data_IF_718934800227
#
_entry.id   IF_718934800227
#
_cell.length_a   1.000
_cell.length_b   1.000
_cell.length_c   1.000
_cell.angle_alpha   90.00
_cell.angle_beta   90.00
_cell.angle_gamma   90.00
#
_symmetry.space_group_name_H-M   'P 1'
#
loop_
_entity.id
_entity.type
_entity.pdbx_description
1 polymer ?
#
# COMPACT_ATOMS: atom_id res chain seq x y z
N UNK A 1 31.85 -37.77 70.72
CA UNK A 1 30.99 -36.63 70.59
C UNK A 1 31.86 -35.26 70.16
N UNK A 2 32.74 -35.19 68.85
CA UNK A 2 33.84 -34.20 69.39
C UNK A 2 33.03 -32.90 68.33
N UNK A 3 32.75 -32.02 69.13
CA UNK A 3 32.75 -30.12 69.15
C UNK A 3 34.03 -29.96 67.72
N UNK A 4 33.76 -29.46 66.89
CA UNK A 4 34.28 -28.93 65.90
C UNK A 4 34.33 -27.51 66.03
N UNK A 5 35.33 -27.16 67.05
CA UNK A 5 35.35 -25.75 67.05
C UNK A 5 35.94 -25.05 65.76
N UNK A 6 35.58 -24.18 64.62
CA UNK A 6 36.04 -24.18 63.70
C UNK A 6 37.10 -22.92 64.01
N UNK A 7 38.59 -22.90 62.85
CA UNK A 7 39.26 -22.36 63.45
C UNK A 7 39.20 -20.93 63.71
N UNK A 8 39.13 -20.10 64.30
CA UNK A 8 38.86 -18.78 64.44
C UNK A 8 40.13 -18.05 63.97
N UNK A 9 40.59 -18.04 62.63
CA UNK A 9 41.44 -17.42 61.73
C UNK A 9 40.85 -15.88 61.70
N UNK A 10 42.07 -15.13 62.69
CA UNK A 10 42.21 -13.88 62.96
C UNK A 10 42.07 -12.78 62.02
N UNK A 11 42.58 -13.71 60.79
CA UNK A 11 42.22 -13.09 59.19
C UNK A 11 40.67 -12.84 58.62
N UNK A 12 39.90 -13.59 59.19
CA UNK A 12 38.68 -13.23 58.26
C UNK A 12 38.17 -12.23 59.14
N UNK A 13 38.55 -11.65 60.88
CA UNK A 13 37.70 -11.14 61.54
C UNK A 13 37.57 -9.26 61.26
N UNK A 14 38.29 -8.90 59.83
CA UNK A 14 38.11 -7.78 59.47
C UNK A 14 37.55 -7.74 58.36
N UNK A 15 36.81 -9.29 57.41
CA UNK A 15 36.07 -8.77 56.44
C UNK A 15 34.50 -7.98 57.36
N UNK A 16 34.81 -7.10 56.61
CA UNK A 16 33.39 -6.09 57.14
C UNK A 16 32.63 -7.35 56.44
N UNK A 17 31.65 -7.61 57.17
CA UNK A 17 30.26 -7.90 56.63
C UNK A 17 29.39 -6.94 55.19
N UNK A 18 29.94 -7.07 54.22
CA UNK A 18 29.45 -5.96 53.24
C UNK A 18 27.59 -6.19 53.13
N UNK A 19 26.88 -5.35 53.38
CA UNK A 19 26.16 -5.19 53.93
C UNK A 19 25.22 -5.37 52.32
N UNK A 20 24.28 -6.32 51.83
CA UNK A 20 23.94 -6.79 51.08
C UNK A 20 22.91 -5.90 50.27
N UNK A 21 23.44 -4.60 49.02
CA UNK A 21 22.86 -3.37 49.41
C UNK A 21 21.31 -4.14 48.72
N UNK A 22 20.26 -3.13 49.24
CA UNK A 22 18.87 -3.78 48.67
C UNK A 22 19.08 -3.75 47.48
N UNK A 23 18.64 -5.08 46.47
CA UNK A 23 18.10 -5.58 45.61
C UNK A 23 17.34 -4.46 44.98
N UNK A 24 18.30 -3.47 43.98
CA UNK A 24 17.42 -2.27 43.16
C UNK A 24 16.35 -3.33 42.10
N UNK A 25 15.35 -2.25 42.83
CA UNK A 25 14.33 -2.75 41.78
C UNK A 25 14.17 -2.81 40.48
N UNK A 26 14.27 -3.47 39.24
CA UNK A 26 14.07 -3.11 37.98
C UNK A 26 12.94 -2.95 37.54
N UNK A 27 11.86 -2.78 38.33
CA UNK A 27 11.01 -1.72 37.83
C UNK A 27 11.17 -0.18 37.93
N UNK A 28 10.92 0.44 36.79
CA UNK A 28 11.37 2.19 37.45
C UNK A 28 10.50 2.59 37.12
N UNK A 29 10.86 3.05 39.12
CA UNK A 29 10.28 4.09 39.33
C UNK A 29 9.41 5.98 39.51
N UNK A 30 10.07 6.09 38.05
CA UNK A 30 10.28 6.98 37.51
C UNK A 30 9.32 7.53 36.47
N UNK A 31 8.65 8.52 36.65
CA UNK A 31 7.81 9.29 35.37
C UNK A 31 7.97 8.72 34.19
N UNK A 32 9.02 8.80 33.63
CA UNK A 32 9.79 8.68 32.37
C UNK A 32 9.43 7.29 31.34
N UNK A 33 8.97 6.21 32.30
CA UNK A 33 8.94 5.17 31.32
C UNK A 33 7.42 5.47 31.22
N UNK A 34 6.67 5.80 32.31
CA UNK A 34 5.06 5.97 31.63
C UNK A 34 5.05 6.91 30.52
N UNK A 35 6.09 7.98 30.59
CA UNK A 35 6.22 9.07 29.15
C UNK A 35 6.27 8.10 28.26
N UNK A 36 7.23 7.31 28.58
CA UNK A 36 7.63 6.77 27.04
C UNK A 36 7.11 5.29 26.54
N UNK A 37 6.38 4.87 27.88
CA UNK A 37 5.10 3.83 27.16
C UNK A 37 3.76 4.81 26.89
N UNK A 38 3.46 5.93 27.03
CA UNK A 38 2.68 6.65 26.42
C UNK A 38 2.54 7.16 24.96
N UNK A 39 4.39 8.07 24.55
CA UNK A 39 4.99 7.94 23.34
C UNK A 39 4.59 6.92 22.15
N UNK A 40 5.44 5.56 23.05
CA UNK A 40 4.90 4.48 22.25
C UNK A 40 3.99 4.12 21.67
N UNK A 41 2.73 4.31 22.82
CA UNK A 41 1.18 3.86 22.31
C UNK A 41 1.17 5.03 21.69
N UNK A 42 0.71 6.08 21.34
CA UNK A 42 0.49 7.37 20.53
C UNK A 42 0.96 7.02 19.65
N UNK A 43 2.44 6.49 19.07
CA UNK A 43 3.57 5.99 17.97
C UNK A 43 2.59 4.75 16.88
N UNK A 44 1.89 3.81 18.05
CA UNK A 44 1.13 2.57 17.65
C UNK A 44 0.11 3.51 17.12
N UNK A 45 -0.78 3.83 17.31
CA UNK A 45 -1.81 4.24 16.91
C UNK A 45 -2.20 5.01 16.01
N UNK A 46 -1.24 5.74 15.72
CA UNK A 46 -0.94 6.58 15.03
C UNK A 46 -0.35 5.90 13.61
N UNK A 47 0.43 4.60 13.27
CA UNK A 47 1.02 4.03 12.82
C UNK A 47 -0.27 3.05 12.15
N UNK A 48 -1.19 2.43 13.26
CA UNK A 48 -1.86 1.37 13.36
C UNK A 48 -3.09 2.30 12.03
N UNK A 49 -3.52 3.44 12.74
CA UNK A 49 -4.83 4.63 11.84
C UNK A 49 -4.33 4.37 10.60
N UNK A 50 -2.96 4.70 10.44
CA UNK A 50 -2.70 4.92 8.77
C UNK A 50 -2.82 3.96 8.13
N UNK A 51 -1.97 3.08 8.46
CA UNK A 51 -2.12 1.49 7.99
C UNK A 51 -3.90 1.14 7.86
N UNK A 52 -4.64 1.29 8.72
CA UNK A 52 -6.07 0.98 7.95
C UNK A 52 -6.82 1.82 7.37
N UNK A 53 -6.36 3.13 7.27
CA UNK A 53 -6.46 4.21 6.20
C UNK A 53 -6.23 3.47 5.05
N UNK A 54 -4.90 3.16 4.80
CA UNK A 54 -4.42 2.36 3.69
C UNK A 54 -4.72 1.33 3.06
N UNK A 55 -5.35 0.50 4.18
CA UNK A 55 -5.75 -1.28 3.86
C UNK A 55 -7.28 -0.68 3.31
N UNK A 56 -8.01 0.39 4.14
CA UNK A 56 -9.44 0.81 3.23
C UNK A 56 -9.27 1.49 1.85
N UNK A 57 -8.22 2.39 1.39
CA UNK A 57 -8.21 3.18 0.46
C UNK A 57 -7.81 1.81 -0.66
N UNK A 58 -6.97 0.89 -0.31
CA UNK A 58 -6.78 -0.05 -1.18
C UNK A 58 -7.85 -1.39 -1.22
N UNK A 59 -8.52 -1.35 -0.61
CA UNK A 59 -9.83 -2.46 -0.40
C UNK A 59 -10.66 -2.35 -2.09
N UNK A 60 -10.92 -1.58 -3.41
CA UNK A 60 -11.39 -0.85 -4.05
C UNK A 60 -10.51 -2.18 -5.07
N UNK A 61 -8.93 -1.71 -5.36
CA UNK A 61 -7.44 -2.37 -6.03
C UNK A 61 -8.45 -3.94 -5.48
N UNK A 62 -8.21 -4.65 -4.33
CA UNK A 62 -8.47 -6.26 -4.36
C UNK A 62 -9.78 -6.47 -4.71
N UNK A 63 -10.93 -5.99 -5.13
CA UNK A 63 -12.07 -6.27 -5.42
C UNK A 63 -12.01 -5.60 -7.07
N UNK A 64 -11.35 -5.00 -7.32
CA UNK A 64 -11.44 -5.13 -9.12
C UNK A 64 -10.07 -5.93 -9.47
N UNK A 65 -9.11 -6.49 -8.65
CA UNK A 65 -8.15 -7.44 -9.51
C UNK A 65 -9.42 -8.85 -8.98
N UNK A 66 -9.64 -9.52 -7.93
CA UNK A 66 -11.11 -10.15 -7.81
C UNK A 66 -12.04 -9.99 -9.07
N UNK A 67 -12.53 -9.04 -9.79
CA UNK A 67 -13.18 -9.00 -11.05
C UNK A 67 -12.57 -9.18 -12.02
N UNK A 68 -11.29 -8.66 -12.17
CA UNK A 68 -10.48 -9.37 -13.38
C UNK A 68 -10.03 -10.69 -13.55
N UNK A 69 -10.15 -11.73 -12.52
CA UNK A 69 -9.94 -12.81 -12.06
C UNK A 69 -10.84 -13.68 -13.34
N UNK A 70 -11.89 -13.00 -12.50
CA UNK A 70 -13.21 -13.96 -12.97
C UNK A 70 -13.69 -13.93 -14.82
N UNK A 71 -12.96 -12.87 -15.00
CA UNK A 71 -13.13 -12.73 -16.97
C UNK A 71 -12.41 -13.89 -17.22
N UNK A 72 -11.60 -14.36 -17.10
CA UNK A 72 -11.81 -15.57 -18.15
C UNK A 72 -12.60 -17.28 -18.39
N UNK A 73 -13.89 -16.76 -17.03
CA UNK A 73 -14.17 -17.74 -16.98
C UNK A 73 -16.02 -17.38 -18.43
N UNK A 74 -15.80 -16.46 -18.46
CA UNK A 74 -16.57 -15.70 -19.34
C UNK A 74 -16.53 -16.06 -20.77
N UNK A 75 -17.44 -15.49 -21.82
CA UNK A 75 -17.53 -15.83 -23.31
C UNK A 75 -16.72 -14.86 -23.60
N UNK A 76 -16.09 -14.95 -24.46
CA UNK A 76 -14.86 -14.09 -25.10
C UNK A 76 -15.23 -12.67 -25.73
N UNK A 77 -16.60 -13.07 -26.05
CA UNK A 77 -17.63 -11.72 -26.31
C UNK A 77 -17.56 -10.66 -25.07
N UNK A 78 -17.96 -11.20 -23.81
CA UNK A 78 -18.46 -10.03 -22.94
C UNK A 78 -16.86 -10.16 -21.67
N UNK A 79 -15.69 -10.59 -22.37
CA UNK A 79 -14.37 -10.61 -21.78
C UNK A 79 -14.31 -8.58 -21.75
N UNK A 80 -13.91 -8.50 -23.14
CA UNK A 80 -13.29 -6.81 -23.27
C UNK A 80 -14.61 -5.40 -22.61
N UNK A 81 -15.94 -6.03 -22.52
CA UNK A 81 -16.66 -5.31 -21.88
C UNK A 81 -16.47 -5.68 -20.18
N UNK A 82 -16.54 -6.59 -19.67
CA UNK A 82 -16.52 -6.84 -18.54
C UNK A 82 -14.80 -6.05 -17.75
N UNK A 83 -14.12 -6.00 -18.85
CA UNK A 83 -12.99 -5.18 -18.39
C UNK A 83 -12.79 -3.75 -18.44
N UNK A 84 -13.53 -3.40 -19.41
CA UNK A 84 -14.18 -2.47 -19.28
C UNK A 84 -14.51 -1.73 -18.19
N UNK A 85 -16.08 -2.46 -18.06
CA UNK A 85 -16.67 -2.11 -16.46
C UNK A 85 -15.59 -2.28 -15.16
N UNK A 86 -15.02 -2.80 -15.02
CA UNK A 86 -14.30 -3.09 -13.91
C UNK A 86 -12.76 -1.62 -14.09
N UNK A 87 -12.82 -1.47 -14.92
CA UNK A 87 -11.54 -0.65 -15.23
C UNK A 87 -12.34 1.37 -15.07
N UNK A 88 -13.50 0.99 -15.56
CA UNK A 88 -14.69 2.22 -15.30
C UNK A 88 -14.82 2.46 -14.25
N UNK A 89 -15.29 1.42 -13.68
CA UNK A 89 -15.32 1.76 -11.97
C UNK A 89 -14.26 2.14 -11.32
N UNK A 90 -13.45 1.72 -11.57
CA UNK A 90 -12.14 1.74 -10.23
C UNK A 90 -11.70 3.44 -10.50
N UNK A 91 -11.56 3.86 -12.03
CA UNK A 91 -11.36 5.64 -12.62
C UNK A 91 -12.63 6.31 -11.79
N UNK A 92 -13.79 6.10 -12.00
CA UNK A 92 -15.06 7.04 -11.02
C UNK A 92 -14.92 6.74 -9.84
N UNK A 93 -14.45 5.82 -9.25
CA UNK A 93 -13.58 5.56 -7.78
C UNK A 93 -12.27 7.04 -7.16
N UNK A 94 -11.42 6.66 -8.33
CA UNK A 94 -10.63 7.17 -7.97
C UNK A 94 -10.70 8.89 -8.15
N UNK A 95 -11.63 8.96 -9.26
CA UNK A 95 -11.63 10.64 -9.78
C UNK A 95 -13.06 10.70 -10.39
N UNK A 96 -14.31 11.03 -9.59
CA UNK A 96 -15.68 10.89 -10.34
C UNK A 96 -15.68 11.91 -11.23
N UNK A 97 -15.39 12.67 -11.74
CA UNK A 97 -15.38 13.84 -12.64
C UNK A 97 -14.66 13.34 -13.91
N UNK A 98 -13.81 12.18 -13.99
CA UNK A 98 -13.21 11.52 -15.25
C UNK A 98 -14.42 10.42 -15.68
N UNK A 99 -15.20 10.03 -15.02
CA UNK A 99 -16.66 8.92 -14.77
C UNK A 99 -17.34 9.40 -16.01
N UNK A 100 -17.15 10.46 -17.24
CA UNK A 100 -18.25 10.77 -18.43
C UNK A 100 -17.01 10.17 -19.33
N UNK A 101 -15.93 10.18 -19.13
CA UNK A 101 -14.73 9.75 -20.74
C UNK A 101 -15.25 8.80 -21.33
N UNK A 102 -14.65 8.77 -22.49
CA UNK A 102 -14.96 7.32 -23.36
C UNK A 102 -14.02 7.05 -24.55
N UNK A 103 -13.97 6.11 -25.07
CA UNK A 103 -12.82 5.98 -26.31
C UNK A 103 -11.53 6.52 -25.43
N UNK A 104 -11.11 7.15 -26.74
CA UNK A 104 -9.83 7.53 -26.74
C UNK A 104 -9.45 8.52 -25.35
N UNK A 105 -10.33 9.06 -24.72
CA UNK A 105 -10.10 10.25 -23.49
C UNK A 105 -9.91 9.03 -22.32
N UNK A 106 -11.01 8.06 -22.55
CA UNK A 106 -10.56 7.23 -21.45
C UNK A 106 -9.33 6.52 -21.51
N UNK A 107 -8.88 5.67 -22.55
CA UNK A 107 -7.62 5.90 -22.47
C UNK A 107 -6.74 6.42 -22.46
N UNK A 108 -6.68 7.77 -22.52
CA UNK A 108 -5.70 8.79 -22.08
C UNK A 108 -5.25 9.05 -20.63
N UNK A 109 -6.67 8.95 -20.03
CA UNK A 109 -6.87 8.42 -18.51
C UNK A 109 -5.97 8.05 -17.50
N UNK A 110 -6.47 6.81 -18.00
CA UNK A 110 -5.79 5.62 -17.70
C UNK A 110 -4.42 5.57 -18.07
N UNK A 111 -4.12 6.26 -18.88
CA UNK A 111 -2.19 6.37 -18.67
C UNK A 111 -1.49 7.16 -18.21
N UNK A 112 -2.22 8.52 -18.10
CA UNK A 112 -1.92 9.62 -17.02
C UNK A 112 -1.90 9.07 -15.55
N UNK A 113 -3.44 8.43 -15.19
CA UNK A 113 -2.82 7.64 -13.96
C UNK A 113 -1.81 6.68 -13.64
N UNK A 114 -1.36 5.92 -14.43
CA UNK A 114 -0.19 5.53 -14.42
C UNK A 114 1.39 6.08 -14.28
N UNK A 115 1.30 7.10 -15.40
CA UNK A 115 2.80 7.91 -15.63
C UNK A 115 2.97 9.00 -14.48
N UNK A 116 2.07 9.42 -13.19
CA UNK A 116 2.66 10.24 -12.77
C UNK A 116 2.70 9.67 -11.21
N UNK A 117 2.96 8.89 -11.15
CA UNK A 117 3.71 7.51 -9.71
C UNK A 117 5.28 7.77 -9.80
N UNK A 118 5.55 7.75 -11.83
CA UNK A 118 6.74 7.88 -11.22
C UNK A 118 7.45 8.65 -12.86
N UNK A 119 7.75 10.03 -11.99
CA UNK A 119 8.58 11.16 -13.61
C UNK A 119 9.62 10.77 -14.16
N UNK A 120 10.02 9.35 -13.77
CA UNK A 120 11.25 8.67 -14.65
C UNK A 120 10.86 7.78 -15.64
N UNK A 121 10.04 7.34 -14.87
CA UNK A 121 9.49 5.94 -15.69
C UNK A 121 8.97 6.43 -17.09
N UNK A 122 9.43 6.58 -18.20
CA UNK A 122 8.89 5.88 -19.36
C UNK A 122 8.30 5.02 -18.96
N UNK A 123 7.41 4.35 -19.14
CA UNK A 123 6.69 2.85 -18.86
C UNK A 123 7.68 1.84 -19.28
N UNK A 124 8.11 1.24 -18.35
CA UNK A 124 9.28 0.24 -18.59
C UNK A 124 9.24 -0.08 -20.03
N UNK A 125 10.12 -0.51 -21.07
CA UNK A 125 10.09 -1.11 -22.40
C UNK A 125 9.78 -2.47 -21.95
N UNK A 126 9.08 -3.11 -20.86
CA UNK A 126 8.85 -4.04 -21.09
C UNK A 126 8.45 -4.76 -22.21
N UNK A 127 9.17 -5.52 -22.47
CA UNK A 127 9.32 -5.72 -24.38
C UNK A 127 7.46 -6.69 -24.25
N UNK A 128 6.60 -6.93 -23.09
CA UNK A 128 5.35 -7.06 -23.11
C UNK A 128 4.62 -6.53 -23.32
N UNK A 129 4.38 -4.94 -23.47
CA UNK A 129 3.23 -4.31 -23.64
C UNK A 129 3.77 -2.37 -24.51
N UNK A 130 3.38 -2.85 -26.04
CA UNK A 130 3.64 -1.70 -26.98
C UNK A 130 3.40 -0.23 -26.79
N UNK A 131 3.55 0.32 -25.39
CA UNK A 131 3.15 1.49 -24.75
C UNK A 131 1.62 1.17 -23.99
N UNK A 132 1.00 2.35 -23.20
CA UNK A 132 0.24 1.97 -22.42
C UNK A 132 -1.28 1.90 -22.99
N UNK A 133 -2.56 2.03 -22.64
CA UNK A 133 -3.98 2.11 -22.84
C UNK A 133 -4.11 3.00 -24.25
N UNK A 134 -3.63 3.84 -24.42
CA UNK A 134 -3.39 4.81 -25.77
C UNK A 134 -2.69 4.45 -26.75
N UNK A 135 -2.90 3.05 -27.38
CA UNK A 135 -2.16 2.45 -28.04
C UNK A 135 -3.08 1.83 -29.22
N UNK A 136 -2.59 1.06 -29.57
CA UNK A 136 -2.91 0.71 -31.05
C UNK A 136 -4.25 -0.60 -30.54
N UNK A 137 -3.81 -1.41 -29.46
CA UNK A 137 -4.24 -2.67 -28.87
C UNK A 137 -5.74 -2.20 -27.69
N UNK A 138 -5.91 -1.07 -26.95
CA UNK A 138 -6.62 0.13 -26.47
C UNK A 138 -7.84 0.26 -27.69
N UNK A 139 -7.59 1.34 -29.05
CA UNK A 139 -8.01 1.54 -29.88
C UNK A 139 -9.55 0.69 -30.08
N UNK A 140 -8.49 -0.63 -30.35
CA UNK A 140 -8.96 -2.05 -30.71
C UNK A 140 -10.45 -2.36 -29.85
N UNK A 141 -9.97 -2.31 -28.53
CA UNK A 141 -10.57 -2.60 -27.81
C UNK A 141 -11.92 -1.91 -27.33
N UNK A 142 -11.71 -0.39 -27.84
CA UNK A 142 -12.61 0.53 -27.41
C UNK A 142 -13.63 0.54 -28.62
N UNK A 143 -13.12 -0.01 -30.33
CA UNK A 143 -14.11 -0.36 -31.32
C UNK A 143 -14.66 -1.49 -30.95
N UNK A 144 -13.79 -2.98 -30.23
CA UNK A 144 -15.13 -3.90 -29.66
C UNK A 144 -16.10 -3.88 -29.29
N UNK A 145 -15.95 -2.61 -28.06
CA UNK A 145 -17.22 -2.20 -27.40
C UNK A 145 -18.24 -2.09 -28.09
N UNK A 146 -18.39 -1.33 -29.05
CA UNK A 146 -19.47 -0.90 -30.02
C UNK A 146 -20.08 -1.90 -31.05
N UNK A 147 -18.69 -2.42 -31.46
CA UNK A 147 -19.23 -3.55 -33.14
C UNK A 147 -18.51 -4.99 -32.70
N UNK A 148 -19.75 -5.82 -32.41
CA UNK A 148 -19.50 -7.37 -32.55
C UNK A 148 -18.98 -7.71 -33.94
N UNK A 149 -18.64 -6.91 -34.89
CA UNK A 149 -17.53 -7.75 -35.84
C UNK A 149 -16.19 -7.22 -35.49
N UNK A 150 -15.96 -6.78 -35.22
CA UNK A 150 -14.71 -6.51 -34.58
C UNK A 150 -14.17 -6.98 -33.15
N UNK A 151 -14.59 -8.13 -33.06
CA UNK A 151 -13.94 -8.88 -31.44
C UNK A 151 -12.56 -9.23 -31.63
N UNK A 152 -11.97 -8.68 -30.48
CA UNK A 152 -10.56 -9.46 -30.13
C UNK A 152 -10.35 -10.62 -30.24
N UNK A 153 -9.07 -10.97 -30.56
CA UNK A 153 -8.95 -12.30 -30.82
C UNK A 153 -8.19 -12.72 -29.49
N UNK A 154 -7.89 -13.73 -28.70
CA UNK A 154 -7.44 -14.96 -27.66
C UNK A 154 -6.48 -13.98 -27.10
N UNK A 155 -5.54 -13.95 -28.00
CA UNK A 155 -4.02 -13.19 -27.68
C UNK A 155 -4.22 -11.75 -26.84
N UNK A 156 -5.29 -10.86 -27.54
CA UNK A 156 -5.06 -9.70 -27.42
C UNK A 156 -5.87 -9.18 -26.15
N UNK A 157 -6.91 -10.49 -26.00
CA UNK A 157 -7.74 -10.57 -24.53
C UNK A 157 -6.67 -10.54 -23.10
N UNK A 158 -6.01 -11.32 -23.78
CA UNK A 158 -4.46 -12.07 -22.81
C UNK A 158 -3.60 -10.86 -22.40
N UNK A 159 -3.34 -10.11 -23.55
CA UNK A 159 -2.25 -8.78 -23.47
C UNK A 159 -3.45 -7.74 -22.40
N UNK A 160 -4.75 -7.16 -22.97
CA UNK A 160 -5.06 -6.70 -22.47
C UNK A 160 -5.71 -6.85 -20.96
N UNK A 161 -5.93 -8.34 -20.31
CA UNK A 161 -6.32 -8.45 -19.04
C UNK A 161 -4.78 -8.41 -18.02
N UNK A 162 -3.14 -8.62 -18.92
CA UNK A 162 -2.40 -8.75 -18.08
C UNK A 162 -2.03 -7.01 -18.20
N UNK A 163 -1.88 -6.31 -19.27
CA UNK A 163 -2.18 -4.40 -19.20
C UNK A 163 -3.13 -4.29 -18.17
N UNK A 164 -4.22 -4.75 -17.85
CA UNK A 164 -5.33 -4.46 -17.13
C UNK A 164 -4.67 -4.75 -15.28
N UNK A 165 -4.22 -5.95 -15.43
CA UNK A 165 -3.85 -6.19 -14.44
C UNK A 165 -2.53 -5.29 -13.40
N UNK A 166 -1.72 -5.26 -14.43
CA UNK A 166 -0.82 -4.46 -14.25
C UNK A 166 -0.64 -2.91 -13.83
N UNK A 167 -1.92 -2.34 -14.76
CA UNK A 167 -2.32 -0.52 -13.97
C UNK A 167 -3.36 -0.94 -12.74
N UNK A 168 -3.51 -2.00 -12.39
CA UNK A 168 -4.38 -1.89 -11.26
C UNK A 168 -3.58 -2.16 -10.02
N UNK A 169 -2.44 -2.46 -10.38
CA UNK A 169 -1.41 -3.03 -9.33
C UNK A 169 -0.89 -1.24 -8.99
N UNK A 170 -0.47 -0.58 -10.22
CA UNK A 170 0.48 0.65 -10.35
C UNK A 170 0.04 2.00 -10.43
N UNK A 171 -1.24 2.41 -10.49
CA UNK A 171 -1.95 3.66 -11.00
C UNK A 171 -2.08 4.62 -9.49
N UNK A 172 -1.72 5.33 -9.92
CA UNK A 172 -2.23 6.36 -8.37
C UNK A 172 -3.45 5.93 -8.05
N UNK A 173 -3.20 5.72 -6.51
CA UNK A 173 -4.64 5.95 -5.45
C UNK A 173 -5.05 7.35 -5.44
N UNK A 174 -6.44 7.00 -4.70
CA UNK A 174 -6.73 8.32 -4.28
C UNK A 174 -5.78 9.38 -3.27
N UNK A 175 -5.74 10.57 -3.57
CA UNK A 175 -4.98 11.67 -2.84
C UNK A 175 -5.63 11.62 -1.60
N UNK A 176 -5.10 10.30 -0.52
CA UNK A 176 -4.74 10.06 0.39
C UNK A 176 -4.93 11.33 1.54
N UNK A 177 -5.19 11.93 2.03
CA UNK A 177 -4.65 13.42 3.56
C UNK A 177 -3.42 13.09 3.64
N UNK A 178 -2.67 13.94 3.03
CA UNK A 178 -0.83 13.42 3.74
C UNK A 178 -1.00 15.22 4.35
N UNK A 179 -0.85 14.68 5.78
CA UNK A 179 -0.30 15.50 7.01
C UNK A 179 0.53 16.44 6.78
N UNK A 180 1.57 15.65 6.02
CA UNK A 180 3.00 16.00 5.44
C UNK A 180 2.67 17.73 4.30
N UNK A 181 1.66 17.09 3.85
CA UNK A 181 1.19 17.71 2.56
C UNK A 181 0.34 19.41 3.29
N UNK A 182 -0.36 19.04 4.24
CA UNK A 182 -1.04 19.68 5.24
C UNK A 182 -0.13 20.74 6.04
N UNK A 183 0.43 20.52 6.66
CA UNK A 183 1.70 21.00 7.00
C UNK A 183 2.89 21.84 6.96
N UNK A 184 3.03 21.23 5.75
CA UNK A 184 3.95 22.24 4.53
C UNK A 184 3.06 22.97 3.96
N UNK A 185 1.90 23.36 4.06
CA UNK A 185 0.96 24.34 3.31
C UNK A 185 0.91 25.32 4.27
N UNK A 186 0.80 24.85 5.23
CA UNK A 186 0.62 25.40 6.64
C UNK A 186 2.12 26.01 7.00
N UNK A 187 3.02 25.90 6.97
CA UNK A 187 4.69 26.49 7.20
C UNK A 187 4.62 27.08 6.30
N UNK A 188 4.21 27.04 4.99
CA UNK A 188 4.57 28.40 4.12
C UNK A 188 3.40 29.69 3.28
N UNK A 189 2.53 29.50 4.84
CA UNK A 189 1.49 30.70 4.80
C UNK A 189 2.58 31.49 5.87
N UNK A 190 3.34 31.25 6.85
CA UNK A 190 3.91 31.40 7.33
C UNK A 190 5.16 32.24 7.75
N UNK A 191 5.70 31.91 6.48
CA UNK A 191 6.63 32.62 6.04
C UNK A 191 6.83 33.76 5.10
#
# INVERSE_FOLDING_TARGET
MSTHIPPSSYMLKNFAEIDVLPVVSWWPQTLGWQLLALCLVLYAVFHLAKYLHFCWLNRYRKEALSALAGVGELPTEQQATRVFFVLKTVLAYLEPSMAKASGHEFLGLLDEKLVAEHPSSTVPNNQFFDGGFNKPLGERWQRSLFDSSQVLSEPQLSDLLLLSEHWLNHHQGPKAFSLRAFWRKQAAHHA
#
